data_IF_592204403449
#
_entry.id   IF_592204403449
#
_cell.length_a   1.000
_cell.length_b   1.000
_cell.length_c   1.000
_cell.angle_alpha   90.00
_cell.angle_beta   90.00
_cell.angle_gamma   90.00
#
_symmetry.space_group_name_H-M   'P 1'
#
loop_
_entity.id
_entity.type
_entity.pdbx_description
1 polymer ?
#
# COMPACT_ATOMS: atom_id res chain seq x y z
N UNK A 1 17.08 -12.61 1.81
CA UNK A 1 15.89 -12.09 1.78
C UNK A 1 15.54 -11.56 0.55
N UNK A 2 14.57 -12.04 0.07
CA UNK A 2 13.65 -11.80 -1.30
C UNK A 2 12.34 -11.05 -0.63
N UNK A 3 11.51 -10.87 -2.08
CA UNK A 3 10.37 -9.86 -1.90
C UNK A 3 9.07 -10.78 -1.96
N UNK A 4 9.13 -12.03 -1.64
CA UNK A 4 8.30 -12.62 -1.34
C UNK A 4 7.52 -12.39 -0.06
N UNK A 5 7.53 -12.18 1.20
CA UNK A 5 6.77 -11.72 2.59
C UNK A 5 6.19 -10.10 2.21
N UNK A 6 6.81 -9.33 1.50
CA UNK A 6 6.34 -8.20 1.12
C UNK A 6 5.48 -8.05 -0.29
N UNK A 7 5.20 -9.03 -0.94
CA UNK A 7 4.55 -8.92 -2.24
C UNK A 7 3.08 -10.16 -1.66
N UNK A 8 3.27 -11.12 -0.61
CA UNK A 8 2.66 -11.37 0.28
C UNK A 8 1.45 -10.39 1.44
N UNK A 9 2.21 -9.57 1.90
CA UNK A 9 1.90 -9.28 3.08
C UNK A 9 0.41 -7.67 2.19
N UNK A 10 1.42 -7.15 0.33
CA UNK A 10 0.77 -5.95 0.05
C UNK A 10 -0.62 -6.90 -0.72
N UNK A 11 -0.53 -7.83 -1.57
CA UNK A 11 -1.57 -8.79 -2.27
C UNK A 11 -2.81 -8.72 -0.78
N UNK A 12 -3.04 -9.01 0.43
CA UNK A 12 -3.44 -8.98 1.21
C UNK A 12 -3.89 -7.42 1.49
N UNK A 13 -3.37 -6.21 1.28
CA UNK A 13 -3.64 -5.04 1.76
C UNK A 13 -4.38 -4.66 0.54
N UNK A 14 -4.28 -5.22 -0.46
CA UNK A 14 -4.71 -4.13 -1.84
C UNK A 14 -6.49 -4.59 -1.83
N UNK A 15 -6.86 -5.49 -0.89
CA UNK A 15 -8.54 -5.85 -1.36
C UNK A 15 -9.20 -5.00 -0.24
N UNK A 16 -9.06 -4.66 0.66
CA UNK A 16 -9.45 -3.44 2.18
C UNK A 16 -8.91 -1.90 1.31
N UNK A 17 -7.80 -1.91 0.69
CA UNK A 17 -7.25 -0.55 -0.08
C UNK A 17 -8.24 0.24 -1.01
N UNK A 18 -8.74 -0.80 -2.23
CA UNK A 18 -9.52 -1.10 -3.48
C UNK A 18 -11.25 -0.80 -2.79
N UNK A 19 -11.44 -1.59 -1.73
CA UNK A 19 -12.98 -1.60 -1.03
C UNK A 19 -13.22 -0.38 -0.97
N UNK A 20 -12.37 0.09 0.16
CA UNK A 20 -12.77 1.11 1.10
C UNK A 20 -12.65 2.46 -0.22
N UNK A 21 -11.72 2.63 -0.95
CA UNK A 21 -11.35 3.68 -1.80
C UNK A 21 -12.76 3.31 -3.16
N UNK A 22 -13.51 2.42 -3.12
CA UNK A 22 -14.53 2.50 -4.11
C UNK A 22 -16.01 2.93 -3.43
N UNK A 23 -15.81 2.55 -1.76
CA UNK A 23 -17.07 3.21 -1.16
C UNK A 23 -17.24 4.61 -0.63
N UNK A 24 -15.62 5.03 -0.84
CA UNK A 24 -15.64 6.71 -0.51
C UNK A 24 -15.92 6.98 -1.81
N UNK A 25 -15.31 6.77 -2.75
CA UNK A 25 -15.62 7.41 -4.50
C UNK A 25 -17.44 7.22 -4.74
N UNK A 26 -18.06 6.49 -4.01
CA UNK A 26 -19.72 6.23 -4.32
C UNK A 26 -20.03 7.40 -3.26
N UNK A 27 -19.51 8.40 -2.47
CA UNK A 27 -19.99 9.50 -1.76
C UNK A 27 -19.86 9.81 -0.53
N UNK A 28 -19.21 8.77 -0.22
CA UNK A 28 -19.24 8.46 1.67
C UNK A 28 -17.74 8.84 1.59
N UNK A 29 -17.57 9.82 1.62
CA UNK A 29 -15.91 10.57 1.50
C UNK A 29 -14.86 10.34 2.58
N UNK A 30 -15.93 9.97 3.96
CA UNK A 30 -15.30 9.85 5.02
C UNK A 30 -15.70 8.71 5.84
N UNK A 31 -15.76 7.47 5.15
CA UNK A 31 -16.18 6.75 5.75
C UNK A 31 -14.86 6.01 6.20
N UNK A 32 -15.05 5.60 7.28
CA UNK A 32 -13.81 4.22 8.51
C UNK A 32 -14.26 3.20 8.35
N UNK A 33 -13.41 2.49 7.74
CA UNK A 33 -13.47 0.78 7.42
C UNK A 33 -14.42 0.39 9.18
N UNK A 34 -14.70 -1.05 8.71
CA UNK A 34 -15.22 -1.83 9.68
C UNK A 34 -14.03 -2.40 10.62
N UNK A 35 -14.21 -2.52 11.65
CA UNK A 35 -13.08 -2.82 12.75
C UNK A 35 -12.37 -4.21 12.61
N UNK A 36 -13.34 -5.09 11.67
CA UNK A 36 -12.86 -6.22 11.39
C UNK A 36 -12.05 -6.22 9.85
N UNK A 37 -12.65 -5.59 9.13
CA UNK A 37 -11.07 -4.90 8.51
C UNK A 37 -10.27 -4.38 8.33
N UNK A 38 -9.92 -3.09 9.65
CA UNK A 38 -9.11 -2.75 10.05
C UNK A 38 -7.83 -3.98 10.73
N UNK A 39 -8.36 -4.72 11.41
CA UNK A 39 -7.85 -6.13 12.14
C UNK A 39 -7.24 -6.55 11.04
N UNK A 40 -7.45 -6.93 9.94
CA UNK A 40 -7.18 -8.61 9.21
C UNK A 40 -5.89 -7.46 8.48
N UNK A 41 -6.11 -6.01 8.08
CA UNK A 41 -5.20 -5.32 7.25
C UNK A 41 -4.40 -5.42 8.62
N UNK A 42 -4.27 -4.90 9.67
CA UNK A 42 -3.11 -5.24 10.99
C UNK A 42 -2.66 -6.44 11.10
N UNK A 43 -3.22 -7.19 10.83
CA UNK A 43 -2.86 -8.87 10.75
C UNK A 43 -1.76 -9.06 10.11
N UNK A 44 -2.19 -8.56 8.50
CA UNK A 44 -1.04 -8.82 7.59
C UNK A 44 0.43 -7.51 7.49
N UNK A 45 0.50 -6.33 8.29
CA UNK A 45 1.44 -5.44 8.09
C UNK A 45 2.28 -6.08 9.51
N UNK A 46 1.67 -6.36 10.42
CA UNK A 46 2.50 -7.19 11.66
C UNK A 46 3.26 -8.33 11.40
N UNK A 47 2.51 -9.36 10.73
CA UNK A 47 3.15 -10.34 10.19
C UNK A 47 4.07 -10.06 9.46
N UNK A 48 4.48 -9.16 8.41
CA UNK A 48 5.63 -8.40 7.94
C UNK A 48 6.66 -7.85 9.18
N UNK A 49 6.17 -7.25 10.09
CA UNK A 49 7.08 -6.49 10.93
C UNK A 49 7.60 -7.22 11.83
N UNK A 50 7.66 -8.70 12.17
CA UNK A 50 7.78 -9.38 12.97
C UNK A 50 9.27 -10.18 12.47
N UNK A 51 8.79 -10.34 10.75
CA UNK A 51 10.38 -10.63 9.66
C UNK A 51 11.60 -9.73 10.04
N UNK A 52 12.53 -10.93 9.81
CA UNK A 52 13.83 -9.80 9.67
C UNK A 52 14.17 -9.49 8.57
N UNK A 53 14.38 -7.89 8.57
CA UNK A 53 14.86 -7.23 6.97
C UNK A 53 16.18 -6.72 7.50
N UNK A 54 17.05 -6.90 6.13
CA UNK A 54 18.17 -6.27 6.17
C UNK A 54 17.92 -4.51 6.27
N UNK A 55 19.27 -3.85 6.79
CA UNK A 55 19.54 -2.63 6.91
C UNK A 55 18.51 -1.75 5.54
N UNK A 56 19.07 -1.88 4.55
CA UNK A 56 18.87 -1.18 3.61
C UNK A 56 16.76 -1.01 2.81
N UNK A 57 16.47 -2.48 3.62
CA UNK A 57 14.89 -1.98 3.85
C UNK A 57 13.81 -1.52 5.10
N UNK A 58 14.55 -1.39 6.02
CA UNK A 58 14.18 -0.79 7.41
C UNK A 58 13.03 0.13 7.23
N UNK A 59 13.02 0.80 6.59
CA UNK A 59 11.65 2.08 6.04
C UNK A 59 10.71 1.49 5.76
N UNK A 60 10.48 0.05 5.41
CA UNK A 60 9.30 -0.43 4.52
C UNK A 60 8.39 -0.70 5.60
N UNK A 61 9.15 -1.18 7.02
CA UNK A 61 7.83 -1.31 7.93
C UNK A 61 7.19 -0.23 8.77
N UNK A 62 8.42 0.68 8.67
CA UNK A 62 7.63 2.38 8.87
C UNK A 62 6.63 2.26 8.16
N UNK A 63 6.88 2.67 6.55
CA UNK A 63 5.34 3.02 5.96
C UNK A 63 4.87 2.18 6.03
N UNK A 64 4.42 0.22 6.01
CA UNK A 64 3.53 0.17 6.57
C UNK A 64 2.80 -0.18 7.94
N UNK A 65 3.23 0.65 8.39
CA UNK A 65 2.62 0.95 9.95
C UNK A 65 1.83 2.10 9.68
N UNK A 66 2.78 3.20 8.86
CA UNK A 66 1.71 4.21 8.19
C UNK A 66 0.60 4.29 7.63
N UNK A 67 0.63 2.65 6.80
CA UNK A 67 -0.62 2.73 6.23
C UNK A 67 -1.78 2.07 7.21
N UNK A 68 -1.41 1.22 8.23
CA UNK A 68 -2.37 1.41 9.33
C UNK A 68 -2.81 2.10 9.72
N UNK A 69 -2.11 3.04 9.99
CA UNK A 69 -2.80 4.27 10.68
C UNK A 69 -3.74 5.07 9.73
N UNK A 70 -3.34 5.22 8.82
CA UNK A 70 -3.79 6.24 7.33
C UNK A 70 -5.49 5.42 6.89
N UNK A 71 -5.11 4.16 7.25
CA UNK A 71 -5.97 3.12 6.76
C UNK A 71 -7.11 3.32 8.04
N UNK A 72 -7.03 2.96 9.41
CA UNK A 72 -8.08 2.81 10.48
C UNK A 72 -8.32 4.65 10.39
N UNK A 73 -7.77 5.21 10.09
CA UNK A 73 -8.41 7.00 10.16
C UNK A 73 -9.42 7.21 8.79
N UNK A 74 -9.89 6.09 7.82
CA UNK A 74 -10.32 6.19 6.55
C UNK A 74 -9.72 6.89 5.26
N UNK A 75 -8.72 7.23 5.89
CA UNK A 75 -7.41 8.37 4.89
C UNK A 75 -6.83 7.25 3.61
N UNK A 76 -7.73 6.63 2.61
CA UNK A 76 -7.17 4.97 2.05
C UNK A 76 -6.20 5.66 0.70
N UNK A 77 -6.42 6.90 0.50
CA UNK A 77 -4.99 7.52 -0.41
C UNK A 77 -3.98 7.65 0.31
N UNK A 78 -4.00 8.07 1.62
CA UNK A 78 -2.79 7.77 2.03
C UNK A 78 -2.66 6.48 2.51
N UNK A 79 -3.24 5.54 2.64
CA UNK A 79 -2.88 4.13 3.05
C UNK A 79 -2.36 3.67 1.97
N UNK A 80 -2.92 3.62 0.58
CA UNK A 80 -2.32 3.42 -0.56
C UNK A 80 -1.04 3.78 -0.68
N UNK A 81 -0.73 5.26 -0.68
CA UNK A 81 0.73 6.00 -0.60
C UNK A 81 1.60 5.45 -0.50
N UNK A 82 1.50 5.45 1.32
CA UNK A 82 2.49 4.66 2.24
C UNK A 82 2.99 3.09 1.81
N UNK A 83 1.78 2.50 1.33
CA UNK A 83 2.11 0.63 0.65
C UNK A 83 2.61 1.21 -0.52
N UNK A 84 2.59 2.21 -1.55
CA UNK A 84 3.57 2.75 -2.69
C UNK A 84 5.12 2.90 -2.45
N UNK A 85 5.01 3.64 -1.67
CA UNK A 85 6.42 4.03 -1.18
C UNK A 85 7.47 2.48 -0.41
N UNK A 86 6.84 1.79 0.48
CA UNK A 86 7.28 0.27 0.99
C UNK A 86 7.73 -0.20 -0.26
N UNK A 87 7.36 -0.27 -1.40
CA UNK A 87 6.99 -0.98 -2.79
C UNK A 87 8.74 -0.48 -3.30
N UNK A 88 8.42 1.24 -3.44
CA UNK A 88 9.13 1.94 -4.17
C UNK A 88 11.05 1.55 -3.34
N UNK A 89 10.65 1.32 -2.46
CA UNK A 89 11.57 1.33 -1.36
C UNK A 89 12.64 -0.14 -1.28
N UNK A 90 11.67 -1.01 -1.44
CA UNK A 90 12.04 -2.32 -1.63
C UNK A 90 12.58 -2.60 -3.02
N UNK A 91 12.31 -1.94 -3.93
CA UNK A 91 12.71 -2.39 -5.45
C UNK A 91 14.02 -1.43 -5.71
N UNK A 92 14.28 -0.16 -5.05
CA UNK A 92 15.41 0.25 -4.75
C UNK A 92 16.89 -0.50 -4.11
N UNK A 93 16.21 -1.02 -3.05
CA UNK A 93 17.32 -1.68 -2.19
C UNK A 93 17.81 -3.13 -3.55
N UNK A 94 16.84 -3.99 -4.19
CA UNK A 94 17.23 -4.92 -5.11
C UNK A 94 18.04 -4.52 -6.14
N UNK A 95 17.68 -2.91 -6.47
CA UNK A 95 19.07 -2.36 -7.79
C UNK A 95 19.85 -2.29 -7.33
N UNK A 96 20.60 -2.11 -5.71
CA UNK A 96 21.58 -1.67 -4.97
C UNK A 96 22.09 -3.32 -4.91
N UNK A 97 21.09 -4.31 -4.54
CA UNK A 97 21.40 -5.52 -4.81
C UNK A 97 21.84 -5.76 -3.08
N UNK A 98 21.11 -4.77 -1.91
CA UNK A 98 20.71 -5.45 -1.54
C UNK A 98 19.94 -6.33 -0.27
N UNK A 99 18.65 -6.65 -1.19
CA UNK A 99 17.99 -7.95 -1.38
C UNK A 99 17.89 -8.16 -2.81
N UNK A 100 17.36 -9.55 -2.78
CA UNK A 100 17.57 -10.56 -4.08
C UNK A 100 15.75 -10.00 -4.45
N UNK A 101 15.23 -9.92 -6.07
CA UNK A 101 14.31 -10.07 -6.55
C UNK A 101 14.10 -10.47 -7.61
N UNK A 102 13.44 -11.63 -7.56
CA UNK A 102 13.30 -12.52 -8.74
C UNK A 102 12.97 -11.69 -10.03
N UNK A 103 12.53 -12.38 -11.45
CA UNK A 103 11.94 -11.17 -12.48
C UNK A 103 10.66 -11.18 -11.90
N UNK A 104 9.62 -11.82 -11.66
CA UNK A 104 8.50 -12.72 -11.15
C UNK A 104 7.78 -11.49 -10.34
N UNK A 105 9.23 -11.76 -9.01
CA UNK A 105 8.76 -10.43 -8.19
C UNK A 105 8.94 -9.17 -8.50
N UNK A 106 9.66 -9.27 -9.49
CA UNK A 106 9.94 -7.77 -10.06
C UNK A 106 8.12 -7.06 -10.72
N UNK A 107 8.16 -7.94 -11.42
CA UNK A 107 7.02 -8.21 -12.42
C UNK A 107 5.74 -7.83 -11.57
N UNK A 108 5.41 -8.39 -10.30
CA UNK A 108 4.21 -8.33 -9.48
C UNK A 108 4.33 -7.02 -8.35
N UNK A 109 5.49 -6.94 -8.02
CA UNK A 109 5.27 -5.53 -7.30
C UNK A 109 5.48 -4.11 -8.47
N UNK A 110 5.95 -3.99 -9.57
CA UNK A 110 5.65 -3.35 -10.47
C UNK A 110 4.29 -3.26 -10.82
N UNK A 111 3.28 -3.97 -10.90
CA UNK A 111 1.65 -4.64 -10.83
C UNK A 111 1.15 -3.94 -9.32
N UNK A 112 1.40 -4.05 -8.27
CA UNK A 112 1.11 -3.53 -7.63
C UNK A 112 1.21 -2.15 -7.45
N UNK A 113 2.53 -1.05 -7.95
CA UNK A 113 2.55 0.11 -7.87
C UNK A 113 2.26 0.96 -8.60
N UNK A 114 1.35 0.04 -10.12
CA UNK A 114 1.03 0.46 -11.06
C UNK A 114 -0.64 0.60 -10.91
N UNK A 115 -1.42 -0.37 -9.80
CA UNK A 115 -2.55 -0.08 -9.16
C UNK A 115 -2.65 1.11 -8.46
N UNK A 116 -1.64 1.15 -7.48
CA UNK A 116 -1.60 2.23 -6.40
C UNK A 116 -1.26 3.58 -6.95
N UNK A 117 -1.16 3.74 -7.82
CA UNK A 117 -0.51 5.12 -8.43
C UNK A 117 -1.69 5.69 -9.20
N UNK A 118 -2.57 4.52 -10.22
CA UNK A 118 -4.09 4.98 -10.20
C UNK A 118 -4.65 5.22 -9.30
N UNK A 119 -4.57 4.83 -7.78
CA UNK A 119 -5.76 5.41 -7.31
C UNK A 119 -5.03 6.54 -6.44
N UNK A 120 -4.00 6.84 -5.90
CA UNK A 120 -2.94 7.80 -5.14
C UNK A 120 -3.23 9.23 -6.18
N UNK A 121 -3.36 8.71 -7.15
CA UNK A 121 -3.27 10.00 -8.70
C UNK A 121 -4.32 9.99 -9.09
N UNK A 122 -5.80 10.54 -9.09
CA UNK A 122 -6.68 10.71 -9.82
C UNK A 122 -6.39 11.72 -11.21
N UNK A 123 -6.79 10.79 -12.20
CA UNK A 123 -7.10 11.58 -13.57
C UNK A 123 -6.94 13.11 -13.19
N UNK A 124 -6.57 14.22 -14.12
CA UNK A 124 -7.30 15.74 -13.50
C UNK A 124 -8.20 15.82 -13.73
N UNK A 125 -9.38 15.24 -14.80
CA UNK A 125 -10.95 14.55 -14.66
C UNK A 125 -11.34 14.86 -13.73
N UNK A 126 -10.73 14.14 -12.53
CA UNK A 126 -11.78 14.29 -11.00
C UNK A 126 -11.11 16.17 -10.19
N UNK A 127 -10.40 16.94 -10.79
CA UNK A 127 -10.50 18.21 -9.88
C UNK A 127 -10.87 19.04 -10.77
N UNK A 128 -11.65 19.14 -12.02
CA UNK A 128 -12.84 19.66 -12.67
C UNK A 128 -14.31 19.82 -12.08
N UNK A 129 -14.49 19.04 -11.46
CA UNK A 129 -15.76 18.30 -10.65
C UNK A 129 -15.91 19.09 -9.51
N UNK A 130 -14.94 19.45 -8.74
CA UNK A 130 -15.20 20.30 -7.75
C UNK A 130 -14.74 21.75 -7.65
N UNK A 131 -14.91 22.25 -8.71
CA UNK A 131 -14.56 23.83 -9.49
C UNK A 131 -15.76 24.41 -9.20
N UNK A 132 -16.63 23.87 -10.18
CA UNK A 132 -18.16 23.96 -10.87
C UNK A 132 -19.60 23.64 -9.78
N UNK A 133 -19.18 23.55 -8.76
CA UNK A 133 -19.94 23.39 -7.42
C UNK A 133 -19.90 24.61 -6.25
#
# INVERSE_FOLDING_TARGET
MDATSLITTVTQLMGPITDLYQQQSKGHATLKPPAVVVRQYEEAVYAFRDQPLPAAVKGVRQLLLESVDAFEAGRVLDAGRHVMLALEQFEAAGKESAVSITPDQAGALGQFRSRLFKLVVPAPELKQKRADL
#
